data_IF_787913866405
#
_entry.id   IF_787913866405
#
_cell.length_a   1.000
_cell.length_b   1.000
_cell.length_c   1.000
_cell.angle_alpha   90.00
_cell.angle_beta   90.00
_cell.angle_gamma   90.00
#
_symmetry.space_group_name_H-M   'P 1'
#
loop_
_entity.id
_entity.type
_entity.pdbx_description
1 polymer ?
#
# COMPACT_ATOMS: atom_id res chain seq x y z
N UNK A 1 33.67 48.36 -42.97
CA UNK A 1 34.28 46.97 -43.16
C UNK A 1 33.43 45.61 -43.00
N UNK A 2 32.80 45.43 -43.95
CA UNK A 2 32.67 45.02 -45.82
C UNK A 2 32.80 43.43 -45.51
N UNK A 3 32.12 42.83 -45.76
CA UNK A 3 31.52 42.57 -47.78
C UNK A 3 30.56 41.39 -47.32
N UNK A 4 29.42 41.14 -47.74
CA UNK A 4 28.84 41.22 -48.81
C UNK A 4 28.83 39.86 -49.61
N UNK A 5 27.65 39.11 -50.01
CA UNK A 5 27.98 38.73 -51.06
C UNK A 5 27.64 37.22 -51.04
N UNK A 6 27.05 36.34 -51.82
CA UNK A 6 26.07 36.56 -52.93
C UNK A 6 24.86 35.10 -52.95
N UNK A 7 23.90 35.57 -53.29
CA UNK A 7 22.53 34.79 -54.19
C UNK A 7 23.38 33.65 -55.38
N UNK A 8 22.42 32.93 -55.44
CA UNK A 8 22.52 31.91 -56.53
C UNK A 8 20.98 30.87 -56.94
N UNK A 9 20.26 31.83 -57.59
CA UNK A 9 19.08 31.27 -58.16
C UNK A 9 19.20 29.87 -58.89
N UNK A 10 18.40 29.20 -59.07
CA UNK A 10 17.98 28.50 -60.67
C UNK A 10 17.17 27.34 -60.81
N UNK A 11 16.50 27.40 -61.35
CA UNK A 11 15.90 26.53 -62.17
C UNK A 11 15.94 24.96 -61.74
N UNK A 12 14.61 24.18 -61.48
CA UNK A 12 13.65 24.18 -62.64
C UNK A 12 13.61 22.99 -63.58
N UNK A 13 12.75 22.43 -63.87
CA UNK A 13 12.97 21.33 -64.88
C UNK A 13 11.53 20.06 -64.15
N UNK A 14 10.52 20.44 -65.19
CA UNK A 14 9.23 19.90 -65.07
C UNK A 14 9.14 18.57 -65.48
N UNK A 15 8.30 17.70 -65.58
CA UNK A 15 7.95 16.33 -66.44
C UNK A 15 8.44 15.24 -66.18
N UNK A 16 7.73 14.10 -66.49
CA UNK A 16 6.88 13.22 -67.17
C UNK A 16 6.11 12.35 -66.79
N UNK A 17 5.34 12.17 -66.34
CA UNK A 17 4.00 11.52 -66.59
C UNK A 17 4.65 10.23 -67.47
N UNK A 18 4.33 8.91 -67.46
CA UNK A 18 4.12 7.74 -68.25
C UNK A 18 3.45 6.61 -67.41
N UNK A 19 2.60 6.56 -67.53
CA UNK A 19 1.66 5.28 -67.55
C UNK A 19 2.34 4.05 -68.04
N UNK A 20 2.32 3.22 -67.02
CA UNK A 20 2.21 1.75 -67.31
C UNK A 20 1.46 1.39 -66.20
N UNK A 21 0.74 0.57 -67.13
CA UNK A 21 -0.32 -0.53 -66.89
C UNK A 21 0.79 -1.49 -67.12
N UNK A 22 0.94 -2.82 -65.79
CA UNK A 22 1.21 -4.12 -65.44
C UNK A 22 0.21 -4.56 -65.35
N UNK A 23 0.17 -5.64 -65.89
CA UNK A 23 -0.47 -7.01 -66.47
C UNK A 23 -0.39 -7.53 -65.17
N UNK A 24 -1.92 -8.57 -64.91
CA UNK A 24 -1.94 -9.46 -63.47
C UNK A 24 -1.05 -10.96 -63.92
N UNK A 25 0.22 -10.88 -63.13
CA UNK A 25 0.89 -11.84 -63.18
C UNK A 25 0.56 -12.63 -61.77
N UNK A 26 0.70 -14.25 -61.84
CA UNK A 26 0.70 -15.36 -61.58
C UNK A 26 1.25 -15.40 -60.23
N UNK A 27 0.23 -15.77 -59.10
CA UNK A 27 0.73 -15.93 -57.84
C UNK A 27 1.50 -17.12 -57.69
N UNK A 28 3.14 -16.42 -56.94
CA UNK A 28 3.95 -17.77 -56.34
C UNK A 28 4.15 -17.34 -55.06
N UNK A 29 3.86 -18.52 -54.26
CA UNK A 29 3.75 -18.08 -52.57
C UNK A 29 5.03 -17.78 -52.23
N UNK A 30 5.51 -16.66 -51.52
CA UNK A 30 6.56 -16.07 -51.43
C UNK A 30 7.22 -17.14 -50.32
N UNK A 31 8.74 -17.33 -50.87
CA UNK A 31 9.14 -18.52 -50.42
C UNK A 31 9.85 -18.11 -49.06
N UNK A 32 9.60 -18.97 -47.85
CA UNK A 32 9.62 -18.52 -46.66
C UNK A 32 10.95 -17.65 -46.24
N UNK A 33 11.06 -16.66 -45.58
CA UNK A 33 12.23 -15.70 -45.20
C UNK A 33 13.63 -16.96 -44.33
N UNK A 34 14.45 -17.08 -45.05
CA UNK A 34 15.45 -17.93 -43.66
C UNK A 34 16.03 -17.04 -42.45
N UNK A 35 15.78 -16.80 -41.45
CA UNK A 35 16.20 -16.08 -40.33
C UNK A 35 15.19 -15.25 -39.75
N UNK A 36 14.31 -15.79 -39.18
CA UNK A 36 13.34 -14.74 -38.20
C UNK A 36 13.58 -16.06 -37.33
N UNK A 37 14.22 -15.56 -35.63
CA UNK A 37 14.19 -16.18 -34.57
C UNK A 37 12.43 -16.38 -34.41
N UNK A 38 11.70 -17.71 -34.52
CA UNK A 38 10.87 -18.18 -34.05
C UNK A 38 10.50 -17.60 -32.87
N UNK A 39 9.52 -16.80 -32.33
CA UNK A 39 9.28 -16.25 -31.13
C UNK A 39 9.14 -17.56 -30.37
N UNK A 40 9.80 -17.08 -28.90
CA UNK A 40 10.02 -18.33 -27.92
C UNK A 40 8.53 -18.65 -27.59
N UNK A 41 7.96 -20.01 -27.76
CA UNK A 41 6.70 -20.18 -27.59
C UNK A 41 6.49 -19.70 -26.14
N UNK A 42 5.27 -18.88 -26.18
CA UNK A 42 4.84 -18.53 -24.63
C UNK A 42 4.28 -19.45 -23.67
N UNK A 43 5.15 -19.61 -22.95
CA UNK A 43 4.83 -20.65 -22.17
C UNK A 43 3.57 -20.68 -21.42
N UNK A 44 2.92 -21.89 -22.04
CA UNK A 44 1.08 -22.02 -21.34
C UNK A 44 0.48 -20.91 -20.68
N UNK A 45 -0.34 -20.48 -20.12
CA UNK A 45 -1.24 -19.51 -19.72
C UNK A 45 -1.51 -20.21 -18.77
N UNK A 46 -1.80 -21.79 -18.15
CA UNK A 46 -2.19 -22.82 -17.30
C UNK A 46 -1.41 -22.70 -16.54
N UNK A 47 0.25 -22.82 -16.89
CA UNK A 47 1.38 -22.73 -15.73
C UNK A 47 1.79 -21.65 -15.19
N UNK A 48 1.32 -20.75 -15.45
CA UNK A 48 1.45 -19.10 -15.28
C UNK A 48 -0.03 -19.60 -13.74
N UNK A 49 -1.07 -19.62 -13.86
CA UNK A 49 -1.99 -19.83 -13.67
C UNK A 49 -1.87 -20.80 -12.13
N UNK A 50 -1.17 -22.22 -12.38
CA UNK A 50 -1.20 -23.08 -11.49
C UNK A 50 0.09 -22.37 -10.22
N UNK A 51 1.41 -22.04 -10.75
CA UNK A 51 2.26 -21.28 -10.28
C UNK A 51 1.81 -20.18 -9.06
N UNK A 52 0.51 -19.16 -9.60
CA UNK A 52 0.09 -18.35 -8.41
C UNK A 52 -0.98 -18.77 -7.67
N UNK A 53 -1.64 -19.95 -8.32
CA UNK A 53 -2.40 -20.71 -6.94
C UNK A 53 -1.32 -21.15 -6.09
N UNK A 54 -0.82 -21.95 -6.50
CA UNK A 54 0.77 -22.60 -5.28
C UNK A 54 1.28 -21.46 -4.33
N UNK A 55 1.13 -20.07 -4.61
CA UNK A 55 2.19 -19.31 -4.26
C UNK A 55 1.10 -18.89 -2.91
N UNK A 56 -0.27 -18.76 -3.66
CA UNK A 56 -1.20 -18.21 -2.61
C UNK A 56 -1.61 -18.99 -1.33
N UNK A 57 -1.65 -20.58 -1.64
CA UNK A 57 -2.29 -21.68 -0.97
C UNK A 57 -1.03 -21.51 -0.39
N UNK A 58 0.26 -21.90 -0.23
CA UNK A 58 1.49 -21.72 0.53
C UNK A 58 1.54 -20.45 1.83
N UNK A 59 1.03 -19.33 0.79
CA UNK A 59 1.17 -18.59 1.69
C UNK A 59 0.24 -18.27 2.69
N UNK A 60 -1.56 -18.42 2.39
CA UNK A 60 -2.12 -18.81 3.60
C UNK A 60 -1.88 -19.99 3.92
N UNK A 61 -1.03 -21.06 3.72
CA UNK A 61 -0.69 -21.88 5.05
C UNK A 61 0.55 -21.76 5.93
N UNK A 62 1.63 -20.74 5.66
CA UNK A 62 2.06 -19.80 5.85
C UNK A 62 1.59 -19.40 7.26
N UNK A 63 0.72 -18.01 6.38
CA UNK A 63 -0.35 -17.16 7.48
C UNK A 63 -1.01 -18.49 8.43
N UNK A 64 -1.66 -19.18 8.75
CA UNK A 64 -2.29 -20.13 9.07
C UNK A 64 -1.13 -20.32 10.44
N UNK A 65 -0.19 -20.97 10.16
CA UNK A 65 0.93 -21.34 11.37
C UNK A 65 1.36 -21.00 11.75
N UNK A 66 1.93 -19.34 11.20
CA UNK A 66 2.04 -18.21 12.00
C UNK A 66 1.16 -17.55 13.11
N UNK A 67 -0.12 -17.78 12.29
CA UNK A 67 -1.47 -17.71 13.49
C UNK A 67 -1.14 -18.24 14.72
N UNK A 68 -0.91 -19.32 14.61
CA UNK A 68 -1.37 -20.18 15.71
C UNK A 68 0.09 -19.95 16.16
N UNK A 69 1.13 -20.64 16.16
CA UNK A 69 2.02 -19.89 16.58
C UNK A 69 2.34 -18.33 17.59
N UNK A 70 1.54 -17.87 16.85
CA UNK A 70 1.63 -16.45 17.74
C UNK A 70 0.61 -16.50 18.53
N UNK A 71 -0.13 -17.21 18.67
CA UNK A 71 -1.49 -17.61 19.43
C UNK A 71 -0.54 -18.55 20.73
N UNK A 72 0.28 -19.55 20.70
CA UNK A 72 0.88 -20.22 21.56
C UNK A 72 2.04 -19.47 22.54
N UNK A 73 2.97 -18.87 21.72
CA UNK A 73 4.02 -18.58 21.97
C UNK A 73 3.84 -17.11 22.82
N UNK A 74 4.20 -16.82 23.74
CA UNK A 74 4.56 -15.49 24.82
C UNK A 74 5.29 -16.10 26.26
N UNK A 75 4.68 -14.95 27.44
CA UNK A 75 5.38 -15.66 28.59
C UNK A 75 4.79 -16.39 29.10
N UNK A 76 3.84 -16.66 28.81
CA UNK A 76 2.99 -18.41 29.54
C UNK A 76 3.08 -18.89 28.22
N UNK A 77 3.60 -19.98 27.43
CA UNK A 77 3.83 -21.05 26.62
C UNK A 77 2.67 -21.73 26.80
N UNK A 78 1.61 -21.84 25.80
CA UNK A 78 0.71 -22.96 25.32
C UNK A 78 0.72 -23.34 24.29
N UNK A 79 0.57 -25.17 24.64
CA UNK A 79 1.06 -25.75 23.20
C UNK A 79 -0.33 -25.20 22.02
N UNK A 80 0.21 -25.66 20.56
CA UNK A 80 -0.31 -25.81 19.28
C UNK A 80 -2.15 -26.40 19.55
N UNK A 81 -1.72 -27.51 20.46
CA UNK A 81 -2.39 -28.05 20.40
C UNK A 81 -3.91 -27.90 21.00
N UNK A 82 -3.47 -27.19 22.26
CA UNK A 82 -4.52 -26.77 23.10
C UNK A 82 -5.24 -25.27 22.21
N UNK A 83 -4.26 -24.59 21.98
CA UNK A 83 -4.74 -23.48 21.24
C UNK A 83 -5.50 -23.57 20.23
N UNK A 84 -5.36 -24.78 19.31
CA UNK A 84 -6.47 -25.37 18.19
C UNK A 84 -7.53 -25.81 19.26
N UNK A 85 -7.51 -26.53 20.13
CA UNK A 85 -9.07 -26.80 20.51
C UNK A 85 -9.40 -25.62 21.46
N UNK A 86 -8.81 -24.79 21.69
CA UNK A 86 -9.62 -23.33 22.56
C UNK A 86 -10.66 -22.71 21.12
N UNK A 87 -9.74 -22.75 19.92
CA UNK A 87 -10.24 -22.40 18.88
C UNK A 87 -11.31 -23.07 18.61
N UNK A 88 -10.89 -24.61 18.33
CA UNK A 88 -12.12 -25.53 18.13
C UNK A 88 -13.47 -25.38 18.96
N UNK A 89 -13.57 -25.04 19.81
CA UNK A 89 -14.24 -24.80 20.78
C UNK A 89 -15.19 -24.02 20.85
N UNK A 90 -14.89 -22.48 21.21
CA UNK A 90 -15.12 -21.30 20.49
C UNK A 90 -15.90 -21.26 19.32
N UNK A 91 -15.68 -21.65 17.94
CA UNK A 91 -15.72 -21.48 16.68
C UNK A 91 -16.91 -23.04 16.46
N UNK A 92 -16.78 -23.90 16.87
CA UNK A 92 -17.80 -25.00 16.98
C UNK A 92 -18.34 -25.71 17.84
N UNK A 93 -17.81 -25.51 18.70
CA UNK A 93 -18.17 -25.91 20.24
C UNK A 93 -17.33 -27.58 20.52
N UNK A 94 -17.03 -27.68 19.73
CA UNK A 94 -15.94 -29.11 20.39
C UNK A 94 -15.71 -29.46 21.64
N UNK A 95 -15.97 -30.33 21.99
CA UNK A 95 -15.03 -30.73 23.26
C UNK A 95 -13.45 -30.56 23.41
N UNK A 96 -13.07 -29.70 24.30
CA UNK A 96 -12.01 -29.58 24.55
C UNK A 96 -11.11 -29.53 25.89
N UNK A 97 -10.24 -30.05 26.20
CA UNK A 97 -9.79 -29.81 27.70
C UNK A 97 -8.72 -28.59 28.15
N UNK A 98 -9.00 -27.81 28.27
CA UNK A 98 -8.47 -26.55 28.55
C UNK A 98 -8.55 -25.97 30.13
N UNK A 99 -7.26 -25.12 30.63
CA UNK A 99 -8.02 -24.56 32.15
C UNK A 99 -8.56 -23.17 31.53
N UNK A 100 -9.38 -22.52 32.53
CA UNK A 100 -9.73 -21.11 31.96
C UNK A 100 -8.84 -20.01 31.95
N UNK A 101 -7.54 -19.93 32.57
CA UNK A 101 -6.69 -19.18 32.51
C UNK A 101 -5.97 -19.32 31.18
N UNK A 102 -6.00 -20.65 30.50
CA UNK A 102 -4.94 -20.45 29.21
C UNK A 102 -6.14 -20.34 28.06
N UNK A 103 -7.92 -20.20 28.31
CA UNK A 103 -8.89 -19.48 27.15
C UNK A 103 -8.92 -18.15 27.51
N UNK A 104 -8.75 -17.83 28.60
CA UNK A 104 -8.51 -15.83 28.73
C UNK A 104 -7.50 -15.44 28.24
N UNK A 105 -5.96 -16.32 28.75
CA UNK A 105 -4.74 -15.74 27.62
C UNK A 105 -5.06 -15.32 26.10
N UNK A 106 -5.77 -16.76 25.42
CA UNK A 106 -5.86 -17.09 24.05
C UNK A 106 -6.93 -15.92 23.56
N UNK A 107 -7.98 -16.01 24.34
CA UNK A 107 -8.88 -15.19 23.61
C UNK A 107 -9.47 -13.93 24.36
N UNK A 108 -8.73 -13.45 25.33
CA UNK A 108 -9.05 -11.78 25.68
C UNK A 108 -7.95 -11.32 25.62
N UNK A 109 -6.67 -11.58 25.57
CA UNK A 109 -5.27 -11.22 25.61
C UNK A 109 -4.66 -11.32 24.09
N UNK A 110 -3.96 -12.55 23.46
CA UNK A 110 -3.55 -12.61 22.49
C UNK A 110 -4.60 -12.30 21.10
N UNK A 111 -5.59 -13.32 21.13
CA UNK A 111 -5.89 -13.20 19.73
C UNK A 111 -6.49 -11.70 19.14
N UNK A 112 -7.07 -10.37 20.25
CA UNK A 112 -7.18 -9.27 19.46
C UNK A 112 -6.31 -8.74 18.86
N UNK A 113 -4.78 -9.40 19.76
CA UNK A 113 -3.58 -8.52 19.20
C UNK A 113 -3.07 -9.10 17.75
N UNK A 114 -3.59 -10.14 17.71
CA UNK A 114 -3.14 -11.10 16.27
C UNK A 114 -3.57 -10.41 15.78
N UNK A 115 -4.83 -10.65 15.57
CA UNK A 115 -6.01 -10.08 14.27
C UNK A 115 -5.83 -8.60 14.27
N UNK A 116 -5.35 -7.68 15.15
CA UNK A 116 -5.34 -6.58 15.09
C UNK A 116 -3.51 -6.05 13.69
N UNK A 117 -2.97 -7.22 14.39
CA UNK A 117 -1.45 -7.22 13.74
C UNK A 117 -1.72 -7.71 11.91
N UNK A 118 -2.47 -8.64 11.70
CA UNK A 118 -3.20 -9.01 10.77
C UNK A 118 -3.55 -7.72 9.28
N UNK A 119 -4.66 -7.52 10.54
CA UNK A 119 -5.58 -6.37 10.30
C UNK A 119 -4.84 -5.04 9.28
N UNK A 120 -3.63 -4.44 10.21
CA UNK A 120 -3.20 -3.99 9.94
C UNK A 120 -1.95 -4.01 8.73
N UNK A 121 -1.46 -5.26 8.77
CA UNK A 121 -0.82 -5.99 7.41
C UNK A 121 -1.24 -6.00 6.25
N UNK A 122 -2.39 -6.31 6.40
CA UNK A 122 -3.81 -6.22 5.27
C UNK A 122 -4.02 -4.74 4.65
N UNK A 123 -4.14 -4.03 5.60
CA UNK A 123 -4.35 -2.53 5.47
C UNK A 123 -3.05 -1.86 4.41
N UNK A 124 -2.00 -1.97 5.10
CA UNK A 124 -0.91 -1.90 4.48
C UNK A 124 -0.44 -2.26 3.49
N UNK A 125 -0.86 -3.58 3.00
CA UNK A 125 -0.30 -4.47 1.78
C UNK A 125 -1.53 -4.00 0.81
N UNK A 126 -3.07 -3.71 1.27
CA UNK A 126 -4.03 -2.92 0.02
C UNK A 126 -3.85 -1.74 -0.39
N UNK A 127 -3.22 -0.66 0.58
CA UNK A 127 -2.71 -0.10 0.15
C UNK A 127 -1.41 0.36 -0.78
N UNK A 128 -0.37 -0.23 -0.21
CA UNK A 128 0.91 -0.79 -1.40
C UNK A 128 0.77 -0.58 -2.40
N UNK A 129 -0.40 -1.35 -2.78
CA UNK A 129 -0.76 -2.23 -3.95
C UNK A 129 -1.41 -1.20 -4.60
N UNK A 130 -2.00 -0.29 -4.16
CA UNK A 130 -3.00 0.47 -4.75
C UNK A 130 -2.26 1.57 -5.13
N UNK A 131 -1.76 1.96 -4.44
CA UNK A 131 -0.29 3.00 -4.75
C UNK A 131 0.63 2.71 -5.73
N UNK A 132 1.06 1.41 -5.70
CA UNK A 132 2.26 0.78 -6.89
C UNK A 132 1.41 0.63 -8.43
N UNK A 133 0.12 0.80 -8.14
CA UNK A 133 -0.81 0.49 -9.38
C UNK A 133 -1.06 1.45 -9.59
N UNK A 134 -1.32 2.91 -8.92
CA UNK A 134 -1.64 4.45 -9.62
C UNK A 134 -0.88 4.58 -10.14
N UNK A 135 0.19 5.01 -9.43
CA UNK A 135 2.10 5.52 -9.89
C UNK A 135 2.60 3.98 -10.66
N UNK A 136 2.04 3.09 -11.16
CA UNK A 136 2.97 2.58 -12.32
C UNK A 136 4.50 1.84 -11.48
N UNK A 137 4.49 2.10 -10.51
CA UNK A 137 6.02 2.10 -9.96
C UNK A 137 6.42 1.46 -8.88
N UNK A 138 6.91 0.26 -8.58
CA UNK A 138 6.63 -0.72 -7.66
C UNK A 138 7.24 -0.12 -6.11
N UNK A 139 8.73 0.78 -6.71
CA UNK A 139 9.38 1.82 -5.30
C UNK A 139 8.25 2.74 -4.28
N UNK A 140 7.00 2.83 -5.19
CA UNK A 140 6.56 3.63 -4.06
C UNK A 140 5.67 2.94 -2.91
N UNK A 141 5.93 3.26 -1.70
CA UNK A 141 4.70 3.46 -0.60
C UNK A 141 4.03 4.11 -0.31
N UNK A 142 3.10 3.91 0.89
CA UNK A 142 1.45 4.15 1.22
C UNK A 142 2.13 5.57 1.69
N UNK A 143 3.37 5.66 2.82
CA UNK A 143 3.83 6.90 3.32
C UNK A 143 4.60 8.28 2.27
N UNK A 144 4.46 8.02 1.26
CA UNK A 144 4.76 9.22 0.16
C UNK A 144 4.13 10.16 0.32
N UNK A 145 3.09 10.36 0.57
CA UNK A 145 2.24 11.42 0.53
C UNK A 145 2.34 12.22 1.91
N UNK A 146 2.92 11.82 3.08
CA UNK A 146 3.11 12.10 4.69
C UNK A 146 1.83 11.96 5.51
N UNK A 147 1.20 10.68 4.92
CA UNK A 147 -0.20 10.55 5.73
C UNK A 147 -0.21 9.79 7.55
N UNK A 148 1.48 8.95 7.81
CA UNK A 148 1.94 8.50 8.75
C UNK A 148 2.33 9.92 9.51
N UNK A 149 2.84 11.13 8.97
CA UNK A 149 3.54 11.83 9.71
C UNK A 149 2.04 13.04 10.07
N UNK A 150 1.33 12.91 9.38
CA UNK A 150 0.01 13.86 9.61
C UNK A 150 -0.85 12.94 10.99
N UNK A 151 -0.83 12.15 10.81
CA UNK A 151 -1.43 10.96 11.63
C UNK A 151 -0.41 10.95 13.46
N UNK A 152 0.72 10.83 13.02
CA UNK A 152 1.53 11.29 14.35
C UNK A 152 1.45 12.46 15.05
N UNK A 153 1.11 13.57 14.24
CA UNK A 153 0.67 15.20 14.69
C UNK A 153 -0.40 14.87 15.22
N UNK A 154 -1.24 14.08 14.60
CA UNK A 154 -2.56 14.18 15.32
C UNK A 154 -3.20 13.69 16.78
N UNK A 155 -2.11 12.06 16.98
CA UNK A 155 -2.23 11.43 17.63
C UNK A 155 -1.74 12.06 19.12
N UNK A 156 -0.34 12.62 18.78
CA UNK A 156 0.90 13.46 19.57
C UNK A 156 -0.52 15.07 19.79
N UNK A 157 -0.97 15.59 19.37
CA UNK A 157 -1.68 16.61 20.08
C UNK A 157 -3.11 16.30 20.56
N UNK A 158 -3.38 15.29 20.39
CA UNK A 158 -4.75 14.60 21.08
C UNK A 158 -4.44 14.11 22.11
N UNK A 159 -3.24 13.69 22.63
CA UNK A 159 -2.37 12.68 23.79
C UNK A 159 -2.14 14.24 24.88
N UNK A 160 -1.20 15.45 24.02
CA UNK A 160 -1.57 16.79 24.62
C UNK A 160 -2.33 17.27 25.24
N UNK A 161 -3.36 17.37 25.02
CA UNK A 161 -4.66 17.65 25.28
C UNK A 161 -5.22 16.83 26.43
N UNK A 162 -4.80 15.68 26.51
CA UNK A 162 -5.46 14.63 27.42
C UNK A 162 -6.67 14.17 27.07
N UNK A 163 -6.94 13.40 25.96
CA UNK A 163 -8.00 13.00 25.06
C UNK A 163 -8.26 11.94 25.28
N UNK A 164 -9.17 11.03 25.23
CA UNK A 164 -9.26 9.60 25.59
C UNK A 164 -9.00 8.79 24.19
N UNK A 165 -8.47 7.92 24.41
CA UNK A 165 -8.05 6.82 23.38
C UNK A 165 -8.73 7.13 22.12
N UNK A 166 -9.92 7.03 21.98
CA UNK A 166 -10.65 7.21 21.01
C UNK A 166 -10.79 8.34 19.92
N UNK A 167 -10.56 9.46 20.54
CA UNK A 167 -10.33 10.53 19.93
C UNK A 167 -8.72 10.60 19.89
N UNK A 168 -8.08 10.21 20.33
CA UNK A 168 -6.85 9.97 19.47
C UNK A 168 -6.21 9.42 18.56
N UNK A 169 -7.50 7.97 18.67
CA UNK A 169 -7.81 7.19 17.32
C UNK A 169 -8.09 8.55 16.25
N UNK A 170 -9.04 8.85 16.43
CA UNK A 170 -10.01 9.81 15.31
C UNK A 170 -8.87 11.14 15.04
N UNK A 171 -8.64 11.38 16.09
CA UNK A 171 -7.60 12.25 15.42
C UNK A 171 -6.43 12.10 14.82
N UNK A 172 -5.78 11.21 15.25
CA UNK A 172 -4.95 10.84 13.95
C UNK A 172 -5.34 10.19 12.74
N UNK A 173 -6.18 10.15 12.80
CA UNK A 173 -6.88 9.40 10.87
C UNK A 173 -7.21 10.82 10.67
N UNK A 174 -8.20 11.52 11.10
CA UNK A 174 -8.17 12.74 10.59
C UNK A 174 -7.19 13.97 10.33
N UNK A 175 -5.76 13.67 10.84
CA UNK A 175 -5.26 14.49 10.20
C UNK A 175 -4.56 13.66 9.19
N UNK A 176 -3.95 12.54 8.92
CA UNK A 176 -3.36 11.66 8.21
C UNK A 176 -3.84 12.09 6.81
N UNK A 177 -5.93 12.02 7.08
CA UNK A 177 -6.38 12.43 6.04
C UNK A 177 -5.88 14.10 5.69
N UNK A 178 -5.78 15.02 6.08
CA UNK A 178 -5.58 16.04 6.20
C UNK A 178 -4.33 16.50 5.23
N UNK A 179 -2.75 15.66 6.25
CA UNK A 179 -1.69 15.62 5.10
C UNK A 179 -1.70 15.45 3.59
N UNK A 180 -2.67 14.45 3.51
CA UNK A 180 -2.30 13.75 2.25
C UNK A 180 -3.34 14.79 1.12
N UNK A 181 -4.37 15.53 1.86
CA UNK A 181 -5.35 16.43 1.18
C UNK A 181 -4.31 17.97 0.60
N UNK A 182 -3.25 18.16 1.82
CA UNK A 182 -2.61 19.24 1.53
C UNK A 182 -1.61 18.61 0.60
N UNK A 183 -0.90 17.78 0.95
CA UNK A 183 0.10 17.22 -0.61
C UNK A 183 -0.38 17.19 -1.55
N UNK A 184 -1.72 16.63 -2.06
CA UNK A 184 -2.11 16.60 -3.46
C UNK A 184 -2.84 17.95 -3.87
N UNK A 185 -3.83 19.34 -3.27
CA UNK A 185 -3.91 20.42 -2.99
C UNK A 185 -2.28 21.21 -3.67
N UNK A 186 -1.14 21.05 -3.00
CA UNK A 186 0.24 21.35 -3.68
C UNK A 186 0.66 20.90 -4.52
N UNK A 187 0.34 19.58 -4.66
CA UNK A 187 1.06 18.90 -6.21
C UNK A 187 0.20 19.66 -7.40
N UNK A 188 -1.29 19.77 -7.37
CA UNK A 188 -1.97 20.31 -8.15
C UNK A 188 -1.82 21.52 -8.44
N UNK A 189 -1.95 22.52 -7.83
CA UNK A 189 -1.49 23.66 -7.62
C UNK A 189 0.15 24.14 -8.27
N UNK A 190 1.09 23.10 -8.04
CA UNK A 190 2.63 23.81 -8.38
C UNK A 190 2.39 22.95 -10.20
N UNK A 191 1.75 22.53 -10.58
CA UNK A 191 2.04 21.47 -11.58
C UNK A 191 1.03 22.01 -12.66
N UNK A 192 0.95 23.26 -12.60
CA UNK A 192 -0.01 23.46 -13.98
C UNK A 192 -1.11 22.64 -14.79
N UNK A 193 -1.66 21.84 -14.10
CA UNK A 193 -2.74 20.55 -15.20
C UNK A 193 -2.50 19.38 -14.56
N UNK A 194 -1.20 18.56 -14.98
CA UNK A 194 -1.17 16.75 -14.44
C UNK A 194 -0.09 17.19 -13.01
N UNK A 195 -0.22 16.85 -12.16
CA UNK A 195 0.17 16.02 -10.79
C UNK A 195 1.68 15.46 -11.27
N UNK A 196 2.52 15.50 -11.87
CA UNK A 196 3.66 14.55 -12.22
C UNK A 196 3.70 13.64 -10.81
N UNK A 197 4.52 12.70 -11.21
CA UNK A 197 4.35 11.15 -9.74
C UNK A 197 5.72 12.09 -9.01
N UNK A 198 6.78 12.91 -9.48
CA UNK A 198 7.74 13.35 -9.02
C UNK A 198 7.09 14.46 -8.02
N UNK A 199 6.11 15.64 -8.72
CA UNK A 199 5.43 16.70 -7.71
C UNK A 199 5.01 15.96 -6.72
N UNK A 200 4.20 15.20 -6.38
CA UNK A 200 3.55 14.64 -5.75
C UNK A 200 4.36 13.51 -4.40
N UNK A 201 5.29 13.28 -5.27
CA UNK A 201 6.83 12.73 -3.63
C UNK A 201 7.19 14.00 -3.02
N UNK A 202 7.79 14.87 -4.27
CA UNK A 202 8.26 16.29 -3.71
C UNK A 202 6.99 16.79 -2.81
N UNK A 203 6.18 16.85 -2.96
CA UNK A 203 5.59 17.86 -1.87
C UNK A 203 4.79 16.97 -0.72
N UNK A 204 4.84 15.59 -1.03
CA UNK A 204 4.61 14.73 0.29
C UNK A 204 5.56 14.45 1.25
N UNK A 205 6.84 14.48 0.77
CA UNK A 205 8.47 14.90 1.64
C UNK A 205 8.25 16.40 1.93
N UNK A 206 7.68 17.07 1.81
CA UNK A 206 7.58 18.44 2.38
C UNK A 206 6.77 19.11 3.34
N UNK A 207 5.32 18.32 2.97
CA UNK A 207 4.45 17.92 3.95
C UNK A 207 4.72 16.93 4.72
N UNK A 208 5.35 15.83 4.74
CA UNK A 208 5.93 14.84 6.05
C UNK A 208 6.43 15.89 6.41
N UNK A 209 7.60 15.82 6.56
CA UNK A 209 8.86 16.93 7.57
C UNK A 209 8.05 18.42 7.78
N UNK A 210 7.49 19.01 7.51
CA UNK A 210 6.68 19.56 8.44
C UNK A 210 5.67 19.14 9.08
N UNK A 211 5.21 17.90 9.25
CA UNK A 211 3.97 17.40 10.48
C UNK A 211 4.75 16.81 11.27
N UNK A 212 6.38 16.69 10.77
CA UNK A 212 6.94 16.43 11.99
C UNK A 212 7.72 17.21 13.05
N UNK A 213 7.80 18.53 12.08
CA UNK A 213 8.42 19.31 12.97
C UNK A 213 7.39 19.58 13.83
N UNK A 214 5.73 19.64 13.45
CA UNK A 214 4.73 19.88 14.54
C UNK A 214 5.01 19.03 15.46
N UNK A 215 5.08 17.75 15.22
CA UNK A 215 5.32 16.60 16.66
C UNK A 215 6.40 17.32 17.20
N UNK A 216 7.45 17.66 16.96
CA UNK A 216 8.81 18.04 17.42
C UNK A 216 8.37 19.07 18.64
N UNK A 217 7.62 20.48 17.85
CA UNK A 217 7.01 21.43 18.91
C UNK A 217 5.98 20.60 19.70
N UNK A 218 4.72 19.51 19.64
CA UNK A 218 4.01 19.10 20.68
C UNK A 218 4.99 18.60 21.57
N UNK A 219 5.85 17.59 21.28
CA UNK A 219 7.10 16.94 22.34
C UNK A 219 7.47 18.06 23.08
N UNK A 220 8.20 19.35 22.92
CA UNK A 220 8.71 19.77 23.24
C UNK A 220 7.85 21.04 24.04
N UNK A 221 6.70 21.05 24.15
CA UNK A 221 5.55 21.54 24.85
C UNK A 221 4.95 21.03 26.10
N UNK A 222 5.11 19.63 25.54
CA UNK A 222 4.83 18.60 26.84
C UNK A 222 5.31 18.33 27.84
N UNK A 223 4.34 18.14 29.20
CA UNK A 223 5.10 17.80 30.56
C UNK A 223 5.73 16.77 30.18
N UNK A 224 7.52 16.71 30.87
CA UNK A 224 8.17 15.71 30.97
C UNK A 224 7.87 14.68 31.55
N UNK A 225 7.11 14.50 32.83
CA UNK A 225 7.00 13.48 33.77
C UNK A 225 5.68 12.67 33.11
N UNK A 226 4.59 12.95 32.53
CA UNK A 226 3.60 12.55 32.14
C UNK A 226 3.50 12.35 30.17
N UNK A 227 3.07 13.68 29.93
CA UNK A 227 2.48 13.72 28.18
C UNK A 227 3.85 13.50 27.31
N UNK A 228 5.03 13.97 27.68
CA UNK A 228 5.98 13.49 27.00
C UNK A 228 6.35 11.91 26.96
N UNK A 229 6.53 11.02 27.45
CA UNK A 229 6.17 9.37 27.77
C UNK A 229 5.16 8.99 26.73
N UNK A 230 4.00 9.48 27.75
CA UNK A 230 3.07 9.14 26.71
C UNK A 230 2.80 9.02 24.48
N UNK A 231 2.84 10.21 24.38
CA UNK A 231 3.17 11.07 23.01
C UNK A 231 3.88 10.11 22.78
N UNK A 232 5.47 9.83 23.30
CA UNK A 232 6.35 8.80 22.31
C UNK A 232 6.21 7.49 23.00
N UNK A 233 5.70 6.90 23.78
CA UNK A 233 5.59 5.59 23.46
C UNK A 233 4.05 5.60 22.44
N UNK A 234 3.58 5.90 22.42
CA UNK A 234 2.07 6.23 21.31
C UNK A 234 3.06 6.20 19.85
N UNK A 235 4.25 6.67 19.41
CA UNK A 235 4.68 6.96 17.98
C UNK A 235 5.38 6.18 18.19
N UNK A 236 5.81 5.34 18.95
CA UNK A 236 6.94 4.32 18.82
C UNK A 236 6.13 2.77 18.27
N UNK A 237 4.71 3.03 18.52
CA UNK A 237 3.26 2.31 18.50
C UNK A 237 3.72 0.76 19.38
N UNK A 238 2.76 0.25 19.09
CA UNK A 238 2.61 -0.75 20.06
C UNK A 238 0.94 -1.89 20.13
N UNK A 239 1.42 -3.03 19.53
CA UNK A 239 0.15 -4.08 19.47
C UNK A 239 -0.55 -4.69 21.47
N UNK A 240 0.82 -4.44 21.92
CA UNK A 240 0.45 -5.35 23.56
C UNK A 240 -0.63 -4.91 24.35
N UNK A 241 -1.41 -3.55 23.84
CA UNK A 241 -2.21 -3.48 25.05
C UNK A 241 -3.85 -3.07 24.30
N UNK A 242 -3.43 -3.95 22.68
CA UNK A 242 -4.91 -3.74 22.37
C UNK A 242 -6.08 -4.59 22.15
N UNK A 243 -6.93 -3.97 22.78
CA UNK A 243 -8.29 -5.05 22.89
C UNK A 243 -9.17 -5.39 22.01
N UNK A 244 -10.32 -5.89 22.19
CA UNK A 244 -11.51 -6.45 20.99
C UNK A 244 -11.94 -4.81 21.26
N UNK A 245 -12.11 -4.06 21.45
CA UNK A 245 -12.95 -2.26 21.63
C UNK A 245 -11.87 -1.71 20.28
N UNK A 246 -10.71 -1.80 20.73
CA UNK A 246 -9.63 -1.03 19.79
C UNK A 246 -9.53 -2.24 18.46
N UNK A 247 -9.69 -3.43 18.25
CA UNK A 247 -10.32 -3.77 17.12
C UNK A 247 -10.99 -3.35 16.68
N UNK A 248 -12.31 -3.54 16.94
CA UNK A 248 -13.60 -2.68 15.82
C UNK A 248 -13.59 -1.36 15.89
N UNK A 249 -12.45 -0.49 16.43
CA UNK A 249 -12.91 0.87 16.35
C UNK A 249 -11.67 0.67 15.18
N UNK A 250 -10.84 0.21 14.74
CA UNK A 250 -9.44 0.07 13.71
C UNK A 250 -10.64 -0.24 12.42
N UNK A 251 -11.10 -1.71 12.72
CA UNK A 251 -11.59 -2.54 11.72
C UNK A 251 -12.11 -1.61 10.54
N UNK A 252 -13.02 -0.07 11.33
CA UNK A 252 -14.24 0.42 10.51
C UNK A 252 -13.34 0.94 9.76
N UNK A 253 -12.68 2.17 10.02
CA UNK A 253 -11.65 2.58 8.86
C UNK A 253 -11.02 1.93 8.22
N UNK A 254 -10.64 0.52 8.17
CA UNK A 254 -9.70 -0.04 7.47
C UNK A 254 -10.89 -0.82 6.11
N UNK A 255 -11.64 -1.19 6.84
CA UNK A 255 -12.53 -1.43 5.88
C UNK A 255 -13.28 -0.50 4.99
N UNK A 256 -13.57 0.82 5.23
CA UNK A 256 -14.34 1.89 4.71
C UNK A 256 -13.25 2.13 3.94
N UNK A 257 -12.21 1.76 3.75
CA UNK A 257 -10.67 2.33 3.20
C UNK A 257 -10.43 1.03 2.40
N UNK A 258 -10.83 -0.06 2.41
CA UNK A 258 -10.17 -1.16 1.65
C UNK A 258 -11.20 -1.22 -0.07
N UNK A 259 -12.49 -1.16 0.64
CA UNK A 259 -13.73 -1.81 0.04
C UNK A 259 -13.84 -0.59 -1.20
N UNK A 260 -13.23 0.74 -1.47
CA UNK A 260 -13.60 1.43 -2.68
C UNK A 260 -12.61 0.72 -3.53
N UNK A 261 -11.40 0.88 -3.43
CA UNK A 261 -10.00 0.00 -3.52
C UNK A 261 -10.31 -1.50 -4.13
N UNK A 262 -11.00 -2.56 -3.75
CA UNK A 262 -11.32 -3.87 -4.05
C UNK A 262 -12.10 -3.54 -4.98
N UNK A 263 -13.10 -2.80 -5.00
CA UNK A 263 -14.06 -2.61 -6.01
C UNK A 263 -13.95 -1.90 -7.30
N UNK A 264 -12.37 -1.02 -7.80
CA UNK A 264 -11.74 -0.61 -8.61
C UNK A 264 -10.41 -1.44 -8.83
N UNK A 265 -10.54 -1.99 -8.48
CA UNK A 265 -9.54 -3.02 -8.15
C UNK A 265 -8.80 -3.02 -10.45
N UNK A 266 -10.06 -3.49 -10.87
CA UNK A 266 -9.91 -3.89 -12.41
C UNK A 266 -9.49 -2.27 -13.45
N UNK A 267 -9.48 -1.15 -12.40
CA UNK A 267 -9.09 0.24 -13.42
C UNK A 267 -7.48 0.46 -12.71
N UNK A 268 -7.22 -0.25 -11.82
CA UNK A 268 -5.97 -0.47 -11.23
C UNK A 268 -4.59 -1.09 -11.78
N UNK A 269 -4.66 -2.22 -12.71
CA UNK A 269 -4.59 -3.07 -13.40
C UNK A 269 -3.88 -2.89 -14.50
#
# INVERSE_FOLDING_TARGET
MGLDVESVTGRGVAASRSDRQAAPGSGRPAAPEPGRPSAPAGRPYETRARSRALVLVVALVVLAVVFVLALGLGRSSISPDVVAGILAHDLFGAPAAFADAQHTIVMSVRLPRVVAAMLAGAALSVAGAAYQGLFRNPMVSPDILGASAGASFGAALALLLGLGTQLVQLSAFAMGFVAVAVTMALARGLSRGHASMLMLVLCGLVVGTLFQSFVSVVKYTADPDSKLPEITYWLMGSIAKVTWGDLAAMSVPVLVGAAPILLVRWRLN
#
